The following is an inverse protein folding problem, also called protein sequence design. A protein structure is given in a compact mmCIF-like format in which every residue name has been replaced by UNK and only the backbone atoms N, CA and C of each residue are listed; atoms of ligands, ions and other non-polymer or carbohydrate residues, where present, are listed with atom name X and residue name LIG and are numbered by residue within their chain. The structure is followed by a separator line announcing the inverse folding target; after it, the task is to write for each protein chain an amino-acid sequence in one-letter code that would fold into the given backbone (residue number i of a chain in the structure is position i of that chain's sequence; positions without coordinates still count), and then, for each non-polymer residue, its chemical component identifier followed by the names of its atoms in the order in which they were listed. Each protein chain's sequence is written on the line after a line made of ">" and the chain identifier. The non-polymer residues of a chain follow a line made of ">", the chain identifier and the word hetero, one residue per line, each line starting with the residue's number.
data_IF_947245148688
#
_entry.id   IF_947245148688
#
_cell.length_a   1.000
_cell.length_b   1.000
_cell.length_c   1.000
_cell.angle_alpha   90.00
_cell.angle_beta   90.00
_cell.angle_gamma   90.00
#
_symmetry.space_group_name_H-M   'P 1'
#
loop_
_entity.id
_entity.type
_entity.pdbx_description
1 polymer ?
#
# COMPACT_ATOMS: atom_id res chain seq x y z
N UNK A 1 57.00 8.61 -4.75
CA UNK A 1 56.08 8.17 -4.03
C UNK A 1 55.70 7.27 -4.78
N UNK A 2 54.61 6.54 -4.89
CA UNK A 2 53.76 5.99 -5.85
C UNK A 2 52.61 6.21 -5.40
N UNK A 3 51.62 6.92 -6.38
CA UNK A 3 50.30 7.09 -6.58
C UNK A 3 49.19 5.88 -6.77
N UNK A 4 48.33 5.55 -5.91
CA UNK A 4 47.85 4.43 -5.76
C UNK A 4 46.06 5.09 -6.58
N UNK A 5 46.27 5.17 -7.71
CA UNK A 5 44.63 5.26 -8.08
C UNK A 5 43.83 4.36 -7.36
N UNK A 6 42.71 4.16 -6.40
CA UNK A 6 41.76 3.48 -6.00
C UNK A 6 41.09 3.27 -7.09
N UNK A 7 41.18 2.02 -7.63
CA UNK A 7 40.33 1.70 -8.96
C UNK A 7 38.91 1.00 -7.86
N UNK A 8 37.42 2.22 -8.02
CA UNK A 8 36.47 1.74 -7.43
C UNK A 8 36.29 0.35 -8.11
N UNK A 9 35.90 -0.79 -7.01
CA UNK A 9 35.47 -2.13 -7.15
C UNK A 9 34.14 -1.95 -8.08
N UNK A 10 33.50 -2.84 -9.32
CA UNK A 10 31.88 -2.62 -9.90
C UNK A 10 31.12 -3.39 -8.59
N UNK A 11 31.17 -3.89 -8.49
CA UNK A 11 30.57 -4.51 -6.93
C UNK A 11 30.17 -2.86 -6.13
N UNK A 12 30.51 -1.73 -6.14
CA UNK A 12 29.71 -0.89 -5.25
C UNK A 12 28.98 0.11 -6.21
N UNK A 13 28.86 -0.14 -7.63
CA UNK A 13 28.70 0.49 -8.65
C UNK A 13 26.55 0.19 -8.80
N UNK A 14 26.88 -1.26 -8.21
CA UNK A 14 25.50 -2.00 -8.44
C UNK A 14 24.39 -1.51 -7.37
N UNK A 15 24.52 -0.34 -6.49
CA UNK A 15 23.86 -0.30 -5.07
C UNK A 15 22.94 1.14 -5.15
N UNK A 16 22.92 1.23 -6.21
CA UNK A 16 21.92 2.77 -6.61
C UNK A 16 21.09 2.41 -7.69
N UNK A 17 20.48 1.35 -7.95
CA UNK A 17 19.39 1.27 -9.02
C UNK A 17 17.88 1.62 -8.26
N UNK A 18 17.76 3.08 -8.32
CA UNK A 18 16.44 3.38 -7.19
C UNK A 18 15.23 2.87 -7.97
N UNK A 19 14.48 1.44 -7.63
CA UNK A 19 13.58 1.10 -8.15
C UNK A 19 11.90 2.44 -8.39
N UNK A 20 11.76 2.83 -9.29
CA UNK A 20 10.59 3.45 -9.91
C UNK A 20 9.54 2.61 -9.49
N UNK A 21 9.03 2.92 -7.92
CA UNK A 21 7.55 2.42 -7.78
C UNK A 21 6.90 3.15 -8.05
N UNK A 22 5.67 2.13 -8.84
CA UNK A 22 4.56 3.14 -9.65
C UNK A 22 3.49 2.74 -8.49
N UNK A 23 2.75 3.80 -8.36
CA UNK A 23 1.55 3.64 -7.13
C UNK A 23 0.38 4.04 -8.02
N UNK A 24 -0.92 3.59 -7.76
CA UNK A 24 -2.24 3.88 -8.71
C UNK A 24 -2.95 3.98 -7.21
N UNK A 25 -4.06 4.87 -7.79
CA UNK A 25 -5.24 5.08 -6.77
C UNK A 25 -6.44 4.52 -7.32
N UNK A 26 -7.64 4.13 -5.81
CA UNK A 26 -8.55 3.59 -6.62
C UNK A 26 -9.57 4.14 -5.75
N UNK A 27 -10.72 4.10 -6.64
CA UNK A 27 -11.78 4.23 -5.17
C UNK A 27 -12.99 4.37 -6.45
N UNK A 28 -14.03 3.91 -5.05
CA UNK A 28 -15.77 3.99 -5.71
C UNK A 28 -16.65 4.65 -5.10
N UNK A 29 -16.63 5.59 -6.08
CA UNK A 29 -17.63 6.85 -5.49
C UNK A 29 -19.10 7.13 -6.10
N UNK A 30 -19.73 7.40 -5.65
CA UNK A 30 -21.36 7.86 -5.99
C UNK A 30 -21.38 9.50 -6.72
N UNK A 31 -22.57 9.22 -7.53
CA UNK A 31 -22.82 10.55 -8.21
C UNK A 31 -22.50 11.73 -7.53
N UNK A 32 -22.97 12.23 -6.49
CA UNK A 32 -22.82 13.02 -5.51
C UNK A 32 -21.36 13.48 -4.83
N UNK A 33 -20.39 12.56 -5.05
CA UNK A 33 -19.31 12.43 -4.84
C UNK A 33 -18.80 11.83 -3.10
N UNK A 34 -19.48 10.88 -2.56
CA UNK A 34 -19.78 10.12 -1.64
C UNK A 34 -18.67 8.61 -1.89
N UNK A 35 -18.14 8.85 -0.84
CA UNK A 35 -17.05 7.69 -1.09
C UNK A 35 -17.11 6.55 0.31
N UNK A 36 -18.05 6.93 0.94
CA UNK A 36 -18.66 6.44 2.41
C UNK A 36 -19.13 6.88 3.14
N UNK A 37 -19.78 6.68 4.18
CA UNK A 37 -20.59 6.86 5.47
C UNK A 37 -20.17 6.15 6.88
N UNK A 38 -19.60 6.80 7.55
CA UNK A 38 -19.17 6.50 8.85
C UNK A 38 -17.93 5.24 8.51
N UNK A 39 -17.82 4.01 9.04
CA UNK A 39 -17.10 2.39 8.52
C UNK A 39 -17.66 1.78 6.90
N UNK A 40 -18.70 2.15 6.61
CA UNK A 40 -19.18 1.75 5.79
C UNK A 40 -19.63 2.28 4.74
N UNK A 41 -19.98 1.43 3.22
CA UNK A 41 -20.33 2.09 1.75
C UNK A 41 -21.74 2.30 2.04
N UNK A 42 -22.15 3.40 1.42
CA UNK A 42 -23.51 3.53 1.45
C UNK A 42 -24.48 3.44 0.21
N UNK A 43 -23.93 2.24 -0.72
CA UNK A 43 -24.74 1.62 -1.80
C UNK A 43 -24.19 0.18 -2.00
N UNK A 44 -25.00 -0.23 -2.82
CA UNK A 44 -25.07 -2.09 -2.88
C UNK A 44 -24.77 -2.08 -4.28
N UNK A 45 -23.82 -1.95 -5.12
CA UNK A 45 -23.49 -2.08 -6.16
C UNK A 45 -22.86 -3.51 -6.63
N UNK A 46 -23.69 -4.13 -7.37
CA UNK A 46 -23.30 -5.58 -7.69
C UNK A 46 -22.35 -5.53 -8.38
N UNK A 47 -20.94 -6.40 -8.32
CA UNK A 47 -19.76 -6.83 -8.89
C UNK A 47 -18.51 -5.65 -8.40
N UNK A 48 -18.68 -4.69 -7.96
CA UNK A 48 -17.74 -3.89 -7.29
C UNK A 48 -16.87 -4.02 -6.73
N UNK A 49 -17.21 -5.13 -5.54
CA UNK A 49 -16.16 -5.90 -4.49
C UNK A 49 -15.76 -7.34 -5.40
N UNK A 50 -16.10 -7.57 -6.57
CA UNK A 50 -15.38 -8.80 -7.43
C UNK A 50 -14.31 -7.99 -8.04
N UNK A 51 -14.95 -6.50 -8.59
CA UNK A 51 -13.52 -5.83 -9.19
C UNK A 51 -12.56 -5.47 -8.71
N UNK A 52 -13.36 -4.89 -7.16
CA UNK A 52 -11.79 -4.45 -6.43
C UNK A 52 -10.76 -5.44 -6.02
N UNK A 53 -11.74 -7.27 -6.25
CA UNK A 53 -10.82 -8.23 -5.47
C UNK A 53 -9.79 -8.29 -6.49
N UNK A 54 -10.44 -8.25 -7.59
CA UNK A 54 -9.51 -8.48 -9.12
C UNK A 54 -8.43 -8.07 -9.20
N UNK A 55 -8.93 -6.45 -9.14
CA UNK A 55 -7.71 -5.59 -9.11
C UNK A 55 -6.61 -5.72 -8.19
N UNK A 56 -6.35 -5.93 -6.61
CA UNK A 56 -6.28 -5.98 -5.54
C UNK A 56 -5.73 -7.05 -5.06
N UNK A 57 -5.89 -8.65 -6.10
CA UNK A 57 -5.63 -9.48 -5.90
C UNK A 57 -3.98 -9.77 -5.63
N UNK A 58 -3.09 -10.59 -4.79
CA UNK A 58 -1.85 -10.56 -4.87
C UNK A 58 -0.85 -9.42 -4.71
N UNK A 59 -1.75 -8.34 -4.50
CA UNK A 59 -1.25 -7.03 -4.29
C UNK A 59 -0.70 -6.23 -3.05
N UNK A 60 0.04 -5.52 -2.98
CA UNK A 60 0.59 -4.71 -1.70
C UNK A 60 -0.96 -3.74 -1.76
N UNK A 61 -1.50 -3.39 -0.61
CA UNK A 61 -2.50 -2.29 -0.35
C UNK A 61 -2.03 -0.77 0.55
N UNK A 62 -2.33 0.52 -0.01
CA UNK A 62 -1.56 1.23 1.20
C UNK A 62 -3.30 1.84 1.34
N UNK A 63 -3.52 1.91 2.43
CA UNK A 63 -4.60 1.94 3.05
C UNK A 63 -4.83 2.68 4.08
N UNK A 64 -5.61 3.67 5.08
CA UNK A 64 -5.44 3.92 5.94
C UNK A 64 -6.41 3.33 7.52
N UNK A 65 -5.64 3.25 8.55
CA UNK A 65 -6.19 2.41 9.50
C UNK A 65 -7.59 2.54 9.60
N UNK A 66 -8.81 3.24 9.44
CA UNK A 66 -9.77 3.32 9.75
C UNK A 66 -10.70 2.20 8.80
N UNK A 67 -10.08 2.27 7.08
CA UNK A 67 -10.44 1.87 6.24
C UNK A 67 -10.06 0.57 6.70
N UNK A 68 -8.73 0.18 6.90
CA UNK A 68 -8.32 -1.49 7.50
C UNK A 68 -9.06 -2.16 8.69
N UNK A 69 -9.72 -1.20 9.39
CA UNK A 69 -10.61 -1.91 10.46
C UNK A 69 -11.86 -2.52 9.97
N UNK A 70 -12.79 -1.10 9.11
CA UNK A 70 -13.51 -1.78 8.61
C UNK A 70 -13.48 -3.21 7.68
N UNK A 71 -12.20 -2.78 7.14
CA UNK A 71 -12.51 -3.92 5.78
C UNK A 71 -12.10 -5.68 6.49
N UNK A 72 -10.78 -5.45 7.63
CA UNK A 72 -10.43 -6.28 7.71
C UNK A 72 -8.76 -6.32 6.88
N UNK A 73 -7.97 -7.75 7.31
CA UNK A 73 -7.21 -8.17 5.97
C UNK A 73 -8.02 -9.58 5.39
N UNK A 74 -7.79 -8.63 3.81
CA UNK A 74 -7.82 -10.00 3.15
C UNK A 74 -7.17 -10.68 2.32
N UNK A 75 -7.47 -12.13 2.31
CA UNK A 75 -6.49 -12.96 2.06
C UNK A 75 -6.08 -12.89 0.20
N UNK A 76 -4.28 -12.99 0.55
CA UNK A 76 -3.46 -12.80 -0.61
C UNK A 76 -2.88 -11.34 -0.81
N UNK A 77 -3.38 -10.53 -0.09
CA UNK A 77 -2.70 -8.89 0.23
C UNK A 77 -2.05 -8.73 1.01
N UNK A 78 -1.22 -8.03 0.91
CA UNK A 78 -0.49 -7.19 1.40
C UNK A 78 -1.00 -6.23 2.31
N UNK A 79 -0.80 -5.56 3.02
CA UNK A 79 -1.02 -4.01 3.77
C UNK A 79 -0.13 -3.07 4.03
N UNK A 80 0.06 -2.02 4.12
CA UNK A 80 0.68 -0.76 4.30
C UNK A 80 0.01 -0.31 4.84
N UNK A 81 -0.04 0.24 6.55
CA UNK A 81 -1.70 0.66 6.78
C UNK A 81 -1.03 2.20 7.28
N UNK A 82 -1.52 3.36 7.23
CA UNK A 82 -1.03 4.73 7.72
C UNK A 82 -1.69 5.10 8.46
N UNK A 83 -1.29 5.12 9.48
CA UNK A 83 -1.85 5.91 11.17
C UNK A 83 -0.74 6.80 12.01
N UNK A 84 -1.68 8.14 12.38
CA UNK A 84 -0.58 8.43 13.03
C UNK A 84 -1.07 8.47 14.84
N UNK A 85 -1.78 8.07 14.58
CA UNK A 85 -2.75 7.59 16.44
C UNK A 85 -3.31 6.53 16.11
N UNK A 86 -3.17 5.68 17.15
CA UNK A 86 -3.51 4.16 17.45
C UNK A 86 -3.04 2.82 16.81
N UNK A 87 -2.73 1.78 17.29
CA UNK A 87 -2.07 0.68 16.80
C UNK A 87 -3.00 -0.35 15.96
N UNK A 88 -2.84 -0.57 15.24
CA UNK A 88 -3.05 -2.16 14.48
C UNK A 88 -2.36 -3.12 14.62
N UNK A 89 -2.72 -4.51 15.07
CA UNK A 89 -2.16 -5.57 15.10
C UNK A 89 -1.20 -5.48 13.95
N UNK A 90 -0.05 -5.75 13.86
CA UNK A 90 1.48 -6.16 12.66
C UNK A 90 1.51 -7.69 12.70
N UNK A 91 1.82 -7.94 11.40
CA UNK A 91 2.18 -9.28 10.97
C UNK A 91 2.82 -9.41 9.83
N UNK A 92 3.28 -10.35 9.29
CA UNK A 92 3.77 -10.76 8.28
C UNK A 92 3.57 -9.94 7.03
N UNK A 93 2.23 -9.81 6.76
CA UNK A 93 1.12 -9.23 5.57
C UNK A 93 0.55 -7.99 5.96
N UNK A 94 0.92 -7.06 7.47
CA UNK A 94 0.17 -6.13 7.83
C UNK A 94 1.58 -5.10 8.38
N UNK A 95 2.10 -4.24 7.78
CA UNK A 95 3.21 -2.90 8.44
C UNK A 95 1.94 -1.81 8.49
N UNK A 96 2.47 -1.20 10.00
CA UNK A 96 1.84 0.20 9.82
C UNK A 96 2.78 1.11 9.78
N UNK A 97 3.04 2.03 8.90
CA UNK A 97 3.52 3.36 8.79
C UNK A 97 2.90 4.53 9.72
N UNK A 98 4.06 5.56 9.95
CA UNK A 98 2.96 6.77 10.72
C UNK A 98 2.79 7.88 9.25
N UNK A 99 3.23 7.65 7.91
CA UNK A 99 3.44 8.55 6.96
C UNK A 99 3.60 7.77 5.72
N UNK A 100 3.24 8.34 5.03
CA UNK A 100 3.67 8.23 3.54
C UNK A 100 4.78 9.21 3.16
#
# INVERSE_FOLDING_TARGET
>A
MRNRRATLSPFMAALTQRSIVKISLMAAKARNGVIGCGSDIPWNAKGEQLLFKAITYNQWLLVGRKTFEAMGALPNRKYAVVSRSGSVATNDDVVVFPSI
#
